data_IF_706898508763
#
_entry.id   IF_706898508763
#
_cell.length_a   1.000
_cell.length_b   1.000
_cell.length_c   1.000
_cell.angle_alpha   90.00
_cell.angle_beta   90.00
_cell.angle_gamma   90.00
#
_symmetry.space_group_name_H-M   'P 1'
#
loop_
_entity.id
_entity.type
_entity.pdbx_description
1 polymer ?
#
# COMPACT_ATOMS: atom_id res chain seq x y z
N UNK A 1 9.46 6.34 21.69
CA UNK A 1 8.89 5.31 21.13
C UNK A 1 7.75 5.40 20.57
N UNK A 2 8.01 4.91 18.67
CA UNK A 2 7.60 5.78 17.45
C UNK A 2 6.08 4.39 17.91
N UNK A 3 4.94 5.63 17.40
CA UNK A 3 3.46 5.29 17.27
C UNK A 3 2.93 4.25 16.31
N UNK A 4 4.16 3.34 15.58
CA UNK A 4 4.15 2.56 14.44
C UNK A 4 3.31 1.17 14.85
N UNK A 5 3.67 0.79 15.76
CA UNK A 5 3.73 -0.54 15.81
C UNK A 5 2.43 -1.38 16.01
N UNK A 6 1.43 -0.19 16.10
CA UNK A 6 0.24 -0.24 15.26
C UNK A 6 -0.30 -0.47 14.06
N UNK A 7 -0.30 -0.31 12.68
CA UNK A 7 -0.36 -0.40 11.41
C UNK A 7 0.93 -1.24 10.78
N UNK A 8 0.05 -1.91 9.62
CA UNK A 8 0.65 -2.86 9.18
C UNK A 8 1.89 -2.28 7.91
N UNK A 9 2.80 -2.97 7.96
CA UNK A 9 4.29 -2.54 7.26
C UNK A 9 3.91 -3.16 5.83
N UNK A 10 3.54 -2.45 4.83
CA UNK A 10 3.34 -2.73 3.63
C UNK A 10 4.44 -1.52 2.27
N UNK A 11 6.05 -2.36 3.21
CA UNK A 11 6.93 -0.93 2.32
C UNK A 11 7.22 -1.94 0.91
N UNK A 12 7.11 -3.42 0.44
CA UNK A 12 6.98 -3.64 -0.62
C UNK A 12 6.58 -2.88 -1.43
N UNK A 13 5.15 -3.11 -1.55
CA UNK A 13 4.05 -2.39 -2.07
C UNK A 13 4.07 -1.21 -2.66
N UNK A 14 4.57 -0.21 -1.59
CA UNK A 14 4.81 1.12 -1.52
C UNK A 14 5.91 1.00 -2.65
N UNK A 15 6.97 0.32 -2.35
CA UNK A 15 8.31 0.56 -3.52
C UNK A 15 7.65 0.28 -4.86
N UNK A 16 6.95 -0.95 -5.04
CA UNK A 16 6.34 -1.35 -6.51
C UNK A 16 5.82 -0.27 -6.90
N UNK A 17 4.77 0.45 -5.84
CA UNK A 17 4.01 1.79 -6.31
C UNK A 17 4.93 2.87 -7.20
N UNK A 18 5.55 3.20 -6.06
CA UNK A 18 6.64 4.42 -6.98
C UNK A 18 7.23 4.09 -8.09
N UNK A 19 7.51 3.20 -8.36
CA UNK A 19 8.49 2.06 -9.23
C UNK A 19 7.31 2.18 -10.81
N UNK A 20 5.77 1.61 -10.39
CA UNK A 20 4.74 2.03 -11.76
C UNK A 20 4.79 3.73 -11.83
N UNK A 21 4.20 4.41 -10.57
CA UNK A 21 4.06 6.00 -11.10
C UNK A 21 5.41 7.15 -11.45
N UNK A 22 6.82 6.64 -10.85
CA UNK A 22 7.39 6.96 -11.57
C UNK A 22 8.21 6.82 -12.84
N UNK A 23 7.58 5.78 -13.63
CA UNK A 23 8.12 4.88 -14.62
C UNK A 23 9.34 4.32 -15.30
N UNK A 24 9.63 4.03 -13.61
CA UNK A 24 10.90 3.15 -13.68
C UNK A 24 10.77 1.43 -14.53
N UNK A 25 9.71 1.20 -14.32
CA UNK A 25 9.74 -0.16 -14.92
C UNK A 25 9.61 -0.12 -16.32
N UNK A 26 9.56 0.98 -16.97
CA UNK A 26 8.93 1.12 -18.17
C UNK A 26 7.35 1.19 -18.84
N UNK A 27 7.26 1.46 -19.87
CA UNK A 27 5.92 1.22 -20.78
C UNK A 27 5.43 0.01 -20.64
N UNK A 28 6.80 -0.80 -21.03
CA UNK A 28 6.47 -2.71 -21.24
C UNK A 28 5.98 -2.98 -20.28
N UNK A 29 6.47 -2.65 -19.57
CA UNK A 29 6.13 -3.69 -17.73
C UNK A 29 4.62 -2.91 -17.72
N UNK A 30 4.31 -2.20 -17.62
CA UNK A 30 2.63 -1.09 -17.02
C UNK A 30 2.03 -1.77 -18.44
N UNK A 31 2.59 -2.37 -19.72
CA UNK A 31 1.64 -2.78 -20.56
C UNK A 31 1.20 -4.30 -20.60
N UNK A 32 2.61 -4.56 -20.35
CA UNK A 32 2.60 -6.01 -19.85
C UNK A 32 1.43 -6.16 -18.53
N UNK A 33 1.38 -5.51 -17.40
CA UNK A 33 0.09 -5.65 -16.08
C UNK A 33 -1.33 -5.45 -16.88
N UNK A 34 -1.60 -4.25 -17.70
CA UNK A 34 -2.47 -3.98 -18.46
C UNK A 34 -3.62 -5.13 -19.06
N UNK A 35 -2.75 -5.62 -20.30
CA UNK A 35 -3.19 -6.76 -20.58
C UNK A 35 -2.96 -8.19 -19.91
N UNK A 36 -2.07 -8.38 -18.78
CA UNK A 36 -2.45 -9.45 -17.96
C UNK A 36 -4.03 -10.01 -17.51
N UNK A 37 -4.79 -10.92 -18.27
CA UNK A 37 -6.00 -11.70 -18.02
C UNK A 37 -5.73 -11.85 -16.30
N UNK A 38 -4.30 -12.01 -15.25
CA UNK A 38 -4.71 -12.52 -13.96
C UNK A 38 -4.65 -11.49 -13.23
N UNK A 39 -3.50 -10.43 -13.61
CA UNK A 39 -3.63 -8.99 -12.67
C UNK A 39 -3.71 -7.90 -13.01
N UNK A 40 -4.40 -7.73 -14.34
CA UNK A 40 -4.72 -6.41 -14.75
C UNK A 40 -6.13 -5.69 -13.64
N UNK A 41 -6.47 -6.70 -13.29
CA UNK A 41 -7.96 -6.15 -12.31
C UNK A 41 -6.88 -5.71 -11.44
N UNK A 42 -5.87 -6.34 -10.23
CA UNK A 42 -4.96 -5.65 -9.39
C UNK A 42 -4.44 -4.77 -9.07
N UNK A 43 -3.59 -4.44 -10.44
CA UNK A 43 -3.02 -3.53 -11.37
C UNK A 43 -3.88 -2.40 -11.11
N UNK A 44 -5.17 -2.06 -12.21
CA UNK A 44 -6.29 -1.32 -11.64
C UNK A 44 -6.64 -0.73 -10.41
N UNK A 45 -6.94 -2.04 -9.59
CA UNK A 45 -7.25 -1.84 -8.27
C UNK A 45 -6.31 -1.00 -7.66
N UNK A 46 -4.82 -1.21 -7.87
CA UNK A 46 -3.60 -0.57 -6.93
C UNK A 46 -3.71 0.91 -7.71
N UNK A 47 -3.86 0.93 -9.07
CA UNK A 47 -3.97 2.68 -9.47
C UNK A 47 -4.46 3.47 -8.69
N UNK A 48 -6.04 2.50 -8.66
CA UNK A 48 -6.94 3.68 -7.74
C UNK A 48 -6.56 4.40 -6.26
N UNK A 49 -5.73 3.86 -5.57
CA UNK A 49 -4.15 4.27 -5.07
C UNK A 49 -3.59 5.40 -4.95
N UNK A 50 -3.18 5.80 -6.60
CA UNK A 50 -2.54 6.59 -6.26
C UNK A 50 -2.33 7.91 -5.81
N UNK A 51 -3.76 8.52 -5.61
CA UNK A 51 -3.90 9.35 -5.01
C UNK A 51 -3.28 9.73 -3.57
N UNK A 52 -3.72 8.67 -2.99
CA UNK A 52 -3.09 8.44 -1.52
C UNK A 52 -1.72 7.89 -1.07
N UNK A 53 -1.23 7.65 -2.41
CA UNK A 53 0.41 7.27 -2.44
C UNK A 53 1.09 8.95 -2.60
N UNK A 54 0.81 9.47 -3.32
CA UNK A 54 1.20 11.37 -3.91
C UNK A 54 1.17 11.59 -2.82
N UNK A 55 -0.28 11.71 -2.03
CA UNK A 55 -0.39 12.52 -0.68
C UNK A 55 0.80 12.22 0.18
N UNK A 56 1.16 10.87 0.58
CA UNK A 56 1.94 10.17 1.35
C UNK A 56 3.42 10.90 1.21
N UNK A 57 3.60 10.45 -0.24
CA UNK A 57 5.14 11.34 -0.87
C UNK A 57 5.35 12.92 -0.42
N UNK A 58 4.34 13.50 -1.18
CA UNK A 58 3.99 14.89 -0.91
C UNK A 58 4.49 15.18 0.66
N UNK A 59 4.02 14.64 1.78
CA UNK A 59 4.03 15.11 3.57
C UNK A 59 5.41 14.45 3.54
N UNK A 60 5.99 13.71 2.74
CA UNK A 60 7.39 13.18 3.48
C UNK A 60 8.64 14.21 2.59
N UNK A 61 8.41 15.24 1.91
CA UNK A 61 9.02 16.34 0.90
C UNK A 61 8.59 17.91 1.71
N UNK A 62 9.45 17.87 2.85
CA UNK A 62 9.96 18.86 3.37
C UNK A 62 9.93 20.55 2.57
N UNK A 63 10.27 20.53 1.29
CA UNK A 63 9.58 21.61 0.97
C UNK A 63 8.02 22.10 0.51
N UNK A 64 7.45 20.70 0.17
CA UNK A 64 6.11 21.44 0.08
C UNK A 64 5.24 21.21 0.86
N UNK A 65 5.45 20.84 2.37
CA UNK A 65 5.23 21.92 3.70
C UNK A 65 5.17 22.75 4.04
N UNK A 66 5.95 23.74 3.24
CA UNK A 66 6.29 24.93 3.65
C UNK A 66 5.47 25.89 2.51
N UNK A 67 5.10 25.19 1.22
CA UNK A 67 4.14 26.12 0.55
C UNK A 67 2.87 25.77 1.37
N UNK A 68 2.29 24.71 1.47
CA UNK A 68 0.83 24.16 1.57
C UNK A 68 0.52 25.27 3.10
N UNK A 69 1.78 25.65 3.87
CA UNK A 69 1.61 26.66 4.74
C UNK A 69 1.24 27.85 4.28
N UNK A 70 2.04 28.75 3.25
CA UNK A 70 2.16 29.74 2.91
C UNK A 70 0.70 30.23 2.09
N UNK A 71 0.35 29.36 1.28
CA UNK A 71 -1.15 29.68 0.45
C UNK A 71 -2.77 29.27 0.60
N UNK A 72 -2.71 28.82 1.98
CA UNK A 72 -4.00 28.25 2.50
C UNK A 72 -4.88 29.32 3.44
N UNK A 73 -5.76 29.64 2.41
CA UNK A 73 -6.88 30.14 3.15
C UNK A 73 -8.17 29.25 3.61
N UNK A 74 -8.73 28.87 4.85
CA UNK A 74 -9.37 28.15 5.44
C UNK A 74 -9.80 26.79 4.77
N UNK A 75 -9.26 25.65 4.94
CA UNK A 75 -10.03 24.50 5.62
C UNK A 75 -9.40 23.30 5.91
N UNK A 76 -8.96 23.00 7.26
CA UNK A 76 -8.21 21.30 7.42
C UNK A 76 -7.07 21.46 7.69
N UNK A 77 -6.41 21.38 8.83
CA UNK A 77 -5.22 21.13 9.35
C UNK A 77 -4.34 19.87 8.63
N UNK A 78 -3.06 20.41 8.17
CA UNK A 78 -2.34 19.01 7.15
C UNK A 78 -2.12 17.79 7.92
N UNK A 79 -3.01 16.71 7.06
CA UNK A 79 -2.47 15.85 7.75
C UNK A 79 -1.58 14.99 8.08
N UNK A 80 -0.88 14.71 9.07
CA UNK A 80 0.41 13.95 9.92
C UNK A 80 0.37 12.52 8.41
N UNK A 81 2.08 12.61 8.38
CA UNK A 81 2.52 11.37 7.63
C UNK A 81 1.86 9.89 8.37
N UNK A 82 1.56 10.44 9.52
CA UNK A 82 1.33 8.03 9.84
C UNK A 82 -0.05 8.28 9.86
N UNK A 83 -0.58 9.35 9.71
CA UNK A 83 -2.26 9.45 8.88
C UNK A 83 -2.80 8.78 7.45
N UNK A 84 -1.85 9.70 6.86
CA UNK A 84 -1.57 9.53 5.27
C UNK A 84 -1.14 8.07 4.89
N UNK A 85 -0.25 7.40 5.98
CA UNK A 85 0.34 6.13 5.37
C UNK A 85 -0.90 5.43 6.05
N UNK A 86 -1.62 5.68 6.80
CA UNK A 86 -2.89 4.92 7.23
C UNK A 86 -3.82 5.05 6.22
N UNK A 87 -3.85 6.10 5.90
CA UNK A 87 -5.08 6.03 4.80
C UNK A 87 -4.62 5.19 3.47
N UNK A 88 -3.11 5.20 2.78
CA UNK A 88 -2.56 4.46 2.05
C UNK A 88 -2.58 3.02 2.45
N UNK A 89 -2.18 2.73 3.33
CA UNK A 89 -2.24 1.22 3.47
C UNK A 89 -3.57 0.70 3.61
N UNK A 90 -4.54 1.29 4.03
CA UNK A 90 -6.51 1.40 3.95
C UNK A 90 -6.73 1.32 2.64
N UNK A 91 -6.45 1.63 1.40
CA UNK A 91 -6.58 1.98 0.44
C UNK A 91 -5.97 0.49 -0.08
N UNK A 92 -4.52 0.46 -0.20
CA UNK A 92 -4.33 -0.34 -0.97
C UNK A 92 -4.59 -2.28 -0.11
N UNK A 93 -4.69 -2.27 0.90
CA UNK A 93 -5.37 -3.21 1.61
C UNK A 93 -6.96 -3.57 1.18
N UNK A 94 -7.93 -2.91 0.89
CA UNK A 94 -8.98 -3.06 0.06
C UNK A 94 -8.98 -3.43 -0.81
N UNK A 95 -7.97 -2.66 -1.40
CA UNK A 95 -8.11 -3.11 -3.14
C UNK A 95 -7.71 -4.55 -3.89
N UNK A 96 -6.60 -4.78 -2.47
CA UNK A 96 -5.69 -6.03 -2.85
C UNK A 96 -5.54 -7.52 -1.84
N UNK A 97 -6.02 -7.06 -0.68
CA UNK A 97 -6.07 -7.75 0.72
C UNK A 97 -7.23 -7.74 1.16
N UNK A 98 -8.28 -7.36 0.50
CA UNK A 98 -10.46 -7.24 1.50
C UNK A 98 -10.05 -8.24 2.53
N UNK A 99 -9.99 -9.23 2.62
CA UNK A 99 -10.17 -10.72 3.33
C UNK A 99 -9.22 -10.42 5.11
N UNK A 100 -8.11 -10.18 4.34
CA UNK A 100 -6.94 -9.42 5.78
C UNK A 100 -7.15 -8.61 6.06
N UNK A 101 -7.69 -7.42 5.74
CA UNK A 101 -7.94 -6.27 5.97
C UNK A 101 -8.98 -6.39 7.15
N UNK A 102 -10.33 -7.17 7.07
CA UNK A 102 -11.37 -7.16 7.66
C UNK A 102 -10.64 -8.16 9.06
N UNK A 103 -9.96 -9.37 8.73
CA UNK A 103 -9.68 -9.51 10.02
C UNK A 103 -8.46 -8.57 10.73
N UNK A 104 -7.72 -7.85 10.20
CA UNK A 104 -7.16 -6.76 10.96
C UNK A 104 -7.85 -6.15 11.59
N UNK A 105 -8.66 -5.11 11.22
CA UNK A 105 -9.56 -4.31 11.37
C UNK A 105 -10.80 -4.56 12.91
N UNK A 106 -10.85 -5.73 12.24
CA UNK A 106 -12.09 -6.17 13.41
C UNK A 106 -11.42 -6.75 14.51
N UNK A 107 -9.80 -6.47 14.65
CA UNK A 107 -9.50 -6.44 16.25
C UNK A 107 -8.37 -5.45 16.55
N UNK A 108 -8.06 -4.51 15.24
CA UNK A 108 -7.56 -3.31 15.68
C UNK A 108 -8.89 -2.34 16.16
N UNK A 109 -9.82 -2.58 16.13
CA UNK A 109 -10.50 -1.86 17.29
C UNK A 109 -11.34 -2.18 18.55
N UNK A 110 -10.46 -3.49 18.68
CA UNK A 110 -10.79 -3.99 20.11
C UNK A 110 -10.26 -3.24 21.28
N UNK A 111 -10.87 -2.85 22.30
CA UNK A 111 -9.75 -2.33 23.68
C UNK A 111 -8.54 -2.99 23.80
N UNK A 112 -7.66 -2.84 24.13
CA UNK A 112 -6.02 -3.20 24.88
C UNK A 112 -6.23 -3.41 26.74
N UNK A 113 -6.78 -4.39 26.20
CA UNK A 113 -6.83 -4.70 27.88
C UNK A 113 -6.30 -6.61 28.30
N UNK A 114 -6.70 -7.40 26.84
CA UNK A 114 -6.31 -8.04 27.18
C UNK A 114 -5.13 -9.05 26.18
N UNK A 115 -4.44 -9.83 26.93
CA UNK A 115 -3.39 -10.23 26.10
C UNK A 115 -3.21 -11.48 25.05
N UNK A 116 -4.25 -12.11 25.12
CA UNK A 116 -4.52 -13.25 24.16
C UNK A 116 -5.22 -11.88 23.08
N UNK A 117 -6.13 -11.03 22.96
CA UNK A 117 -6.80 -10.31 21.90
C UNK A 117 -5.66 -9.65 20.97
N UNK A 118 -4.37 -9.31 22.28
CA UNK A 118 -3.22 -8.28 21.51
C UNK A 118 -2.54 -9.40 20.69
N UNK A 119 -1.71 -10.55 20.91
CA UNK A 119 -1.28 -11.85 19.97
C UNK A 119 -2.49 -11.87 18.97
N UNK A 120 -3.93 -12.10 19.15
CA UNK A 120 -4.40 -12.38 17.71
C UNK A 120 -4.43 -11.47 16.76
N UNK A 121 -4.44 -10.07 17.61
CA UNK A 121 -4.24 -8.93 16.64
C UNK A 121 -3.05 -8.79 15.94
N UNK A 122 -2.18 -9.23 16.74
CA UNK A 122 -0.55 -9.22 16.22
C UNK A 122 -0.63 -10.26 14.69
N UNK A 123 -0.96 -11.62 14.78
CA UNK A 123 -1.44 -12.61 13.97
C UNK A 123 -2.02 -11.88 12.47
N UNK A 124 -3.54 -11.17 12.92
CA UNK A 124 -3.84 -10.41 12.08
C UNK A 124 -3.47 -9.67 11.02
N UNK A 125 -2.49 -8.79 11.72
CA UNK A 125 -1.80 -7.51 11.25
C UNK A 125 -0.69 -8.55 10.18
N UNK A 126 0.30 -8.99 10.95
CA UNK A 126 0.95 -10.22 10.05
C UNK A 126 0.39 -10.74 8.63
N UNK A 127 -0.74 -11.33 8.70
CA UNK A 127 -1.21 -11.73 7.70
C UNK A 127 -1.83 -11.34 6.45
N UNK A 128 -2.19 -9.57 7.18
CA UNK A 128 -2.42 -8.58 5.98
C UNK A 128 -0.89 -8.04 5.41
N UNK A 129 0.15 -8.00 6.41
CA UNK A 129 1.43 -7.14 5.82
C UNK A 129 1.97 -8.96 4.32
N UNK A 130 1.94 -9.52 5.08
CA UNK A 130 2.24 -11.05 4.42
C UNK A 130 1.20 -11.14 2.50
N UNK A 131 -0.18 -10.74 2.50
CA UNK A 131 -0.84 -10.92 1.72
C UNK A 131 -0.62 -9.45 0.59
N UNK A 132 0.11 -8.51 1.29
CA UNK A 132 0.27 -7.07 0.32
C UNK A 132 1.40 -7.23 -0.45
N UNK A 133 2.78 -8.07 0.97
CA UNK A 133 3.98 -8.60 -0.26
C UNK A 133 3.67 -9.57 -0.80
N UNK A 134 3.03 -10.33 -0.97
CA UNK A 134 2.70 -11.25 -1.95
C UNK A 134 2.17 -10.63 -3.44
N UNK A 135 0.96 -9.70 -2.85
CA UNK A 135 0.39 -9.24 -4.19
C UNK A 135 1.56 -8.22 -5.28
N UNK A 136 2.10 -7.14 -4.20
CA UNK A 136 3.75 -6.84 -4.78
C UNK A 136 4.55 -7.33 -5.49
N UNK A 137 4.64 -8.64 -4.88
CA UNK A 137 5.66 -9.79 -5.62
C UNK A 137 4.83 -10.52 -6.91
N UNK A 138 3.77 -10.62 -7.16
CA UNK A 138 3.12 -11.07 -8.14
C UNK A 138 2.57 -9.97 -8.81
N UNK A 139 2.79 -8.62 -9.35
CA UNK A 139 2.22 -7.61 -9.96
C UNK A 139 3.55 -7.70 -10.47
N UNK A 140 4.94 -7.22 -9.54
CA UNK A 140 6.39 -7.08 -9.92
C UNK A 140 6.74 -7.93 -11.10
N UNK A 141 6.34 -9.71 -10.68
CA UNK A 141 6.77 -10.44 -11.60
C UNK A 141 5.57 -10.35 -13.11
N UNK A 142 4.18 -10.36 -12.99
CA UNK A 142 3.61 -10.20 -14.32
C UNK A 142 3.84 -8.59 -14.75
N UNK A 143 4.97 -7.81 -14.36
CA UNK A 143 5.14 -6.70 -15.03
C UNK A 143 6.08 -6.75 -15.83
N UNK A 144 7.06 -8.22 -15.36
CA UNK A 144 8.30 -8.81 -16.18
C UNK A 144 8.33 -10.04 -17.05
N UNK A 145 7.88 -10.07 -17.78
CA UNK A 145 7.24 -11.12 -18.52
C UNK A 145 8.49 -11.94 -18.74
N UNK A 146 9.39 -11.37 -19.57
CA UNK A 146 10.85 -11.68 -20.18
C UNK A 146 11.69 -12.18 -19.05
N UNK A 147 11.44 -11.87 -17.78
CA UNK A 147 12.40 -12.48 -16.58
C UNK A 147 11.85 -13.65 -16.23
N UNK A 148 9.80 -13.23 -15.81
CA UNK A 148 9.23 -14.21 -15.72
C UNK A 148 8.38 -14.91 -16.43
N UNK A 149 8.89 -16.31 -16.89
CA UNK A 149 7.78 -16.73 -18.30
C UNK A 149 6.32 -17.15 -17.92
N UNK A 150 5.74 -16.77 -18.51
CA UNK A 150 4.29 -17.70 -17.95
C UNK A 150 4.45 -19.12 -18.38
N UNK A 151 5.06 -19.98 -17.75
CA UNK A 151 5.27 -21.24 -18.06
C UNK A 151 6.36 -22.20 -17.42
N UNK A 152 7.42 -21.42 -16.70
CA UNK A 152 8.66 -22.05 -16.27
C UNK A 152 8.38 -22.91 -15.34
N UNK A 153 7.66 -24.43 -15.59
CA UNK A 153 7.54 -25.11 -14.26
C UNK A 153 8.76 -26.07 -14.43
N UNK A 154 9.44 -26.59 -13.56
CA UNK A 154 10.21 -27.76 -13.22
C UNK A 154 9.37 -28.81 -13.23
#
# INVERSE_FOLDING_TARGET
>A
MDNNDGLPQCMPLMRLHELLLNGTLGEQAQHALEHDKRHSAQYEALRRCDGAFRALEAASDPQQQQQAAADGDGSEAPKTPEALYAEYVQCTSSALCPSALHEWRACAQQPRGDLQALERCAVAKRLLERCLRGEARSLLRASQPDVFPRGGGL
#
